data_IF_326703487051
#
_entry.id   IF_326703487051
#
_cell.length_a   1.000
_cell.length_b   1.000
_cell.length_c   1.000
_cell.angle_alpha   90.00
_cell.angle_beta   90.00
_cell.angle_gamma   90.00
#
_symmetry.space_group_name_H-M   'P 1'
#
loop_
_entity.id
_entity.type
_entity.pdbx_description
1 polymer ?
#
# COMPACT_ATOMS: atom_id res chain seq x y z
N UNK A 1 15.31 -19.37 -30.03
CA UNK A 1 13.57 -18.53 -29.13
C UNK A 1 14.74 -17.14 -28.61
N UNK A 2 14.73 -16.06 -29.00
CA UNK A 2 15.02 -15.26 -28.07
C UNK A 2 13.82 -14.89 -27.09
N UNK A 3 14.00 -14.96 -25.75
CA UNK A 3 13.04 -15.09 -24.86
C UNK A 3 12.96 -13.49 -24.92
N UNK A 4 11.67 -12.82 -25.18
CA UNK A 4 11.25 -11.68 -24.96
C UNK A 4 11.25 -11.00 -23.89
N UNK A 5 12.35 -10.19 -23.87
CA UNK A 5 12.68 -8.83 -23.14
C UNK A 5 12.34 -8.28 -22.59
N UNK A 6 10.87 -8.00 -22.81
CA UNK A 6 9.81 -7.02 -23.17
C UNK A 6 9.00 -7.17 -21.60
N UNK A 7 9.19 -8.27 -21.08
CA UNK A 7 8.87 -7.92 -19.96
C UNK A 7 9.24 -7.47 -18.45
N UNK A 8 10.52 -7.83 -18.51
CA UNK A 8 11.53 -7.01 -17.72
C UNK A 8 12.77 -6.37 -18.44
N UNK A 9 12.81 -5.08 -18.54
CA UNK A 9 13.96 -4.26 -19.01
C UNK A 9 14.38 -4.16 -18.15
N UNK A 10 14.24 -4.11 -17.03
CA UNK A 10 15.35 -3.83 -15.95
C UNK A 10 16.70 -4.76 -15.98
N UNK A 11 18.26 -4.30 -15.89
CA UNK A 11 19.11 -5.21 -16.25
C UNK A 11 20.36 -5.06 -15.12
N UNK A 12 20.13 -3.46 -14.46
CA UNK A 12 20.84 -3.24 -13.93
C UNK A 12 20.00 -2.72 -12.42
N UNK A 13 21.05 -2.57 -11.37
CA UNK A 13 20.43 -2.45 -10.42
C UNK A 13 19.73 -0.95 -10.05
N UNK A 14 20.29 0.23 -10.36
CA UNK A 14 20.55 1.69 -10.87
C UNK A 14 18.99 1.65 -11.37
N UNK A 15 18.97 1.12 -12.69
CA UNK A 15 17.38 1.21 -13.53
C UNK A 15 15.99 0.45 -12.77
N UNK A 16 16.35 -0.42 -11.92
CA UNK A 16 15.69 -1.28 -11.00
C UNK A 16 15.50 0.22 -9.67
N UNK A 17 16.15 0.78 -9.44
CA UNK A 17 15.81 1.40 -8.65
C UNK A 17 15.19 3.13 -8.22
N UNK A 18 15.63 3.58 -9.48
CA UNK A 18 14.45 4.50 -10.49
C UNK A 18 13.22 3.46 -10.95
N UNK A 19 13.13 3.07 -11.30
CA UNK A 19 11.59 2.20 -11.41
C UNK A 19 10.45 2.39 -9.85
N UNK A 20 11.46 1.79 -9.51
CA UNK A 20 10.78 1.61 -7.83
C UNK A 20 10.42 3.38 -7.53
N UNK A 21 11.56 3.91 -7.50
CA UNK A 21 11.33 5.52 -7.28
C UNK A 21 10.63 6.06 -8.00
N UNK A 22 10.52 5.96 -9.22
CA UNK A 22 9.21 6.76 -10.00
C UNK A 22 7.67 5.99 -9.41
N UNK A 23 7.73 4.82 -9.04
CA UNK A 23 6.71 4.15 -8.27
C UNK A 23 6.14 4.85 -7.44
N UNK A 24 6.82 5.09 -5.86
CA UNK A 24 6.54 5.05 -4.71
C UNK A 24 6.64 7.03 -4.39
N UNK A 25 7.40 8.08 -5.55
CA UNK A 25 6.96 8.96 -5.55
C UNK A 25 5.85 9.52 -6.19
N UNK A 26 5.26 8.81 -7.28
CA UNK A 26 3.94 8.86 -8.28
C UNK A 26 2.81 8.60 -6.86
N UNK A 27 2.74 7.30 -6.25
CA UNK A 27 1.75 7.30 -5.35
C UNK A 27 1.77 8.48 -4.01
N UNK A 28 2.86 8.77 -4.03
CA UNK A 28 3.17 10.04 -2.39
C UNK A 28 2.30 11.12 -3.03
N UNK A 29 2.65 11.79 -4.46
CA UNK A 29 2.19 12.93 -5.04
C UNK A 29 0.84 12.52 -5.15
N UNK A 30 0.42 11.63 -5.85
CA UNK A 30 -1.33 11.27 -6.08
C UNK A 30 -2.21 11.42 -4.66
N UNK A 31 -1.22 10.73 -3.67
CA UNK A 31 -2.00 10.61 -2.06
C UNK A 31 -1.80 12.03 -1.51
N UNK A 32 -0.61 13.02 -2.14
CA UNK A 32 -0.47 14.36 -1.47
C UNK A 32 -2.01 15.11 -2.00
N UNK A 33 -1.92 15.19 -3.45
CA UNK A 33 -3.15 15.77 -4.40
C UNK A 33 -4.61 15.20 -3.92
N UNK A 34 -4.69 13.97 -3.50
CA UNK A 34 -6.29 13.86 -2.84
C UNK A 34 -6.18 13.76 -1.67
N UNK A 35 -5.45 14.01 -0.74
CA UNK A 35 -5.75 14.42 0.54
C UNK A 35 -5.64 16.23 0.89
N UNK A 36 -5.48 16.87 0.06
CA UNK A 36 -5.51 17.95 -0.14
C UNK A 36 -7.04 18.45 -0.46
N UNK A 37 -7.47 17.81 -1.84
CA UNK A 37 -9.04 17.54 -2.13
C UNK A 37 -9.73 17.32 -1.72
N UNK A 38 -9.99 16.08 -1.27
CA UNK A 38 -10.56 15.41 -0.29
C UNK A 38 -10.64 16.21 0.74
N UNK A 39 -9.82 16.39 1.67
CA UNK A 39 -9.30 17.02 3.12
C UNK A 39 -10.10 18.85 2.69
N UNK A 40 -10.20 19.27 1.79
CA UNK A 40 -10.77 20.27 1.52
C UNK A 40 -12.32 20.22 1.40
N UNK A 41 -12.75 19.59 0.96
CA UNK A 41 -14.15 19.25 0.20
C UNK A 41 -14.79 18.59 1.75
N UNK A 42 -14.23 18.01 2.19
CA UNK A 42 -14.32 17.38 3.64
C UNK A 42 -15.00 18.30 4.65
N UNK A 43 -14.47 19.61 4.69
CA UNK A 43 -14.72 20.69 5.50
C UNK A 43 -16.18 21.21 5.00
N UNK A 44 -16.84 20.79 4.14
CA UNK A 44 -18.03 21.01 3.46
C UNK A 44 -19.21 19.82 3.86
N UNK A 45 -18.69 18.90 3.84
CA UNK A 45 -19.58 17.63 3.51
C UNK A 45 -18.50 16.29 4.46
N UNK A 46 -18.55 16.43 5.77
CA UNK A 46 -17.26 15.40 6.39
C UNK A 46 -17.25 13.85 6.28
N UNK A 47 -19.12 13.59 5.69
CA UNK A 47 -19.23 12.04 5.05
C UNK A 47 -17.87 12.10 3.84
N UNK A 48 -17.19 13.16 3.05
CA UNK A 48 -15.99 12.72 2.26
C UNK A 48 -15.18 12.13 2.46
N UNK A 49 -14.86 12.48 4.11
CA UNK A 49 -13.17 12.34 4.87
C UNK A 49 -13.53 10.85 4.24
N UNK A 50 -14.23 9.44 4.31
CA UNK A 50 -13.84 8.45 4.20
C UNK A 50 -13.08 8.03 2.86
N UNK A 51 -12.96 8.81 2.01
CA UNK A 51 -11.90 8.94 0.26
C UNK A 51 -10.58 9.70 0.84
N UNK A 52 -10.68 9.72 2.44
CA UNK A 52 -8.66 9.93 2.75
C UNK A 52 -7.76 8.28 3.16
N UNK A 53 -9.01 7.53 3.43
CA UNK A 53 -8.02 6.32 3.06
C UNK A 53 -7.73 5.69 2.03
N UNK A 54 -8.07 6.36 0.86
CA UNK A 54 -7.29 5.73 -0.19
C UNK A 54 -5.95 6.76 -0.51
N UNK A 55 -5.56 7.74 0.13
CA UNK A 55 -4.72 8.20 0.10
C UNK A 55 -3.63 8.21 1.44
N UNK A 56 -3.95 7.43 2.31
CA UNK A 56 -3.17 6.72 3.59
C UNK A 56 -3.18 5.43 3.08
N UNK A 57 -3.67 4.69 2.26
CA UNK A 57 -3.62 3.03 1.30
C UNK A 57 -2.11 3.13 0.83
N UNK A 58 -2.10 4.83 -0.51
CA UNK A 58 -1.32 5.17 -1.24
C UNK A 58 0.26 5.32 -0.47
N UNK A 59 -0.02 6.17 0.51
CA UNK A 59 1.09 6.45 1.41
C UNK A 59 2.10 5.28 2.26
N UNK A 60 1.15 4.62 2.86
CA UNK A 60 1.43 2.98 3.40
C UNK A 60 2.41 2.46 2.42
N UNK A 61 1.75 1.95 0.90
CA UNK A 61 2.57 1.26 0.07
C UNK A 61 3.96 1.68 -0.47
N UNK A 62 3.49 3.72 -0.93
CA UNK A 62 4.98 3.67 -1.01
C UNK A 62 6.10 3.88 -0.11
N UNK A 63 5.41 4.29 0.97
CA UNK A 63 6.80 4.01 2.51
C UNK A 63 6.96 2.68 1.95
N UNK A 64 6.18 1.23 2.17
CA UNK A 64 6.92 0.09 1.92
C UNK A 64 7.62 0.08 0.87
N UNK A 65 7.23 0.17 -0.51
CA UNK A 65 7.67 0.42 -1.16
C UNK A 65 9.29 1.02 -1.46
N UNK A 66 9.64 2.27 -0.48
CA UNK A 66 10.92 2.64 -0.43
C UNK A 66 11.19 2.32 0.29
N UNK A 67 10.95 1.86 1.42
CA UNK A 67 11.94 0.97 2.76
C UNK A 67 12.29 -0.07 2.52
N UNK A 68 11.57 -1.30 1.95
CA UNK A 68 11.59 -2.54 1.86
C UNK A 68 11.86 -3.20 -0.14
N UNK A 69 11.37 -1.84 -0.58
CA UNK A 69 11.66 -2.78 -2.13
C UNK A 69 10.70 -3.89 -2.13
N UNK A 70 9.56 -4.30 -1.29
CA UNK A 70 8.85 -5.26 -1.55
C UNK A 70 7.98 -5.66 -2.49
N UNK A 71 8.04 -6.66 -3.20
CA UNK A 71 7.15 -7.16 -4.56
C UNK A 71 5.92 -7.32 -4.57
N UNK A 72 5.60 -7.98 -3.06
CA UNK A 72 4.29 -7.60 -2.41
C UNK A 72 3.35 -6.05 -2.89
N UNK A 73 4.26 -5.35 -2.39
CA UNK A 73 3.85 -3.91 -2.26
C UNK A 73 3.49 -3.12 -3.81
N UNK A 74 4.70 -3.27 -4.61
CA UNK A 74 4.27 -2.96 -5.97
C UNK A 74 3.48 -3.60 -6.48
N UNK A 75 3.16 -4.83 -6.42
CA UNK A 75 1.56 -5.73 -7.02
C UNK A 75 0.76 -5.20 -6.26
N UNK A 76 0.38 -5.27 -5.40
CA UNK A 76 -0.75 -4.28 -4.74
C UNK A 76 -1.28 -3.04 -5.49
N UNK A 77 -0.26 -2.23 -5.40
CA UNK A 77 -0.15 -0.92 -5.53
C UNK A 77 -0.40 -0.78 -7.31
N UNK A 78 0.05 -1.75 -8.08
CA UNK A 78 -0.55 -2.27 -9.67
C UNK A 78 -1.33 -2.47 -9.42
N UNK A 79 -2.54 -3.53 -8.92
CA UNK A 79 -3.57 -3.72 -9.04
C UNK A 79 -4.47 -3.13 -8.45
N UNK A 80 -4.01 -1.87 -7.96
CA UNK A 80 -4.68 -0.52 -7.23
C UNK A 80 -4.73 0.22 -8.01
N UNK A 81 -4.06 0.46 -9.09
CA UNK A 81 -4.13 1.60 -10.00
C UNK A 81 -4.48 1.09 -11.18
N UNK A 82 -4.67 -0.79 -11.81
CA UNK A 82 -5.40 -0.87 -12.40
C UNK A 82 -6.99 -0.57 -12.01
N UNK A 83 -7.53 -0.91 -10.66
CA UNK A 83 -8.38 -0.60 -10.24
C UNK A 83 -8.94 0.85 -10.17
N UNK A 84 -8.44 1.77 -10.32
CA UNK A 84 -8.87 3.42 -10.23
C UNK A 84 -8.82 3.58 -11.66
N UNK A 85 -7.56 2.89 -12.53
CA UNK A 85 -7.82 2.84 -14.23
C UNK A 85 -9.33 2.82 -14.27
N UNK A 86 -9.31 1.27 -14.49
CA UNK A 86 -10.79 0.79 -14.45
C UNK A 86 -12.30 1.52 -14.55
N UNK A 87 -11.95 2.24 -12.62
CA UNK A 87 -13.53 3.23 -12.50
C UNK A 87 -13.49 4.14 -13.03
N UNK A 88 -12.29 5.02 -13.13
CA UNK A 88 -11.73 6.27 -14.04
C UNK A 88 -11.84 6.20 -15.39
N UNK A 89 -12.31 5.03 -16.12
CA UNK A 89 -12.49 4.84 -17.92
C UNK A 89 -14.09 4.68 -17.30
N UNK A 90 -14.21 3.77 -16.74
CA UNK A 90 -16.12 3.46 -16.92
C UNK A 90 -17.10 4.66 -16.21
N UNK A 91 -16.54 5.58 -15.11
CA UNK A 91 -16.96 6.55 -14.93
C UNK A 91 -16.84 7.84 -16.36
N UNK A 92 -15.96 7.72 -17.15
CA UNK A 92 -15.50 8.79 -18.60
C UNK A 92 -16.44 8.20 -19.33
N UNK A 93 -17.14 6.51 -19.88
CA UNK A 93 -17.64 6.31 -20.45
C UNK A 93 -19.05 6.69 -19.72
N UNK A 94 -19.58 7.07 -18.97
CA UNK A 94 -20.78 7.21 -18.83
C UNK A 94 -21.46 6.05 -17.61
N UNK A 95 -20.55 5.55 -17.25
CA UNK A 95 -21.35 4.16 -16.32
C UNK A 95 -21.34 4.50 -15.05
N UNK A 96 -22.15 4.51 -14.46
CA UNK A 96 -22.66 4.83 -13.41
C UNK A 96 -21.67 4.08 -12.24
N UNK A 97 -20.41 4.77 -11.93
CA UNK A 97 -19.59 4.33 -10.92
C UNK A 97 -19.84 4.71 -9.52
N UNK A 98 -19.79 3.92 -8.75
CA UNK A 98 -20.97 4.12 -7.12
C UNK A 98 -19.82 5.15 -6.25
N UNK A 99 -19.36 6.14 -6.78
CA UNK A 99 -18.88 7.51 -6.20
C UNK A 99 -16.85 7.18 -6.28
N UNK A 100 -16.81 5.65 -6.91
CA UNK A 100 -15.46 5.21 -7.12
C UNK A 100 -14.62 5.65 -8.86
N UNK A 101 -14.00 6.42 -8.96
CA UNK A 101 -13.08 6.89 -9.93
C UNK A 101 -12.79 8.31 -9.90
N UNK A 102 -11.82 8.75 -10.50
CA UNK A 102 -11.36 10.18 -10.71
C UNK A 102 -12.06 10.78 -11.90
N UNK A 103 -12.16 11.72 -12.54
CA UNK A 103 -12.41 12.61 -13.67
C UNK A 103 -10.98 12.66 -14.87
N UNK A 104 -9.94 12.81 -13.66
CA UNK A 104 -8.98 12.63 -14.95
C UNK A 104 -8.46 11.05 -15.21
N UNK A 105 -8.60 11.15 -16.67
CA UNK A 105 -8.03 9.66 -17.50
C UNK A 105 -6.21 9.75 -17.41
N UNK A 106 -5.71 11.04 -17.50
CA UNK A 106 -4.22 11.20 -17.75
C UNK A 106 -3.75 11.14 -16.20
N UNK A 107 -4.26 11.11 -15.24
CA UNK A 107 -3.08 10.92 -13.81
C UNK A 107 -3.69 9.19 -13.81
N UNK A 108 -5.12 8.61 -13.35
CA UNK A 108 -4.96 7.47 -14.04
C UNK A 108 -3.87 6.73 -14.80
N UNK A 109 -3.62 7.11 -16.13
CA UNK A 109 -2.78 6.08 -16.94
C UNK A 109 -1.55 6.44 -16.16
N UNK A 110 -1.09 7.73 -15.79
CA UNK A 110 0.29 7.66 -15.18
C UNK A 110 0.17 7.04 -14.11
N UNK A 111 -0.53 7.14 -13.45
CA UNK A 111 -0.87 6.25 -12.34
C UNK A 111 -0.50 4.34 -12.40
N UNK A 112 -0.99 4.06 -13.46
CA UNK A 112 -0.69 2.84 -13.81
C UNK A 112 0.33 2.45 -14.76
N UNK A 113 0.83 3.10 -15.11
CA UNK A 113 2.52 3.16 -15.99
C UNK A 113 3.48 3.41 -14.34
N UNK A 114 3.43 3.98 -13.78
CA UNK A 114 4.24 4.10 -12.51
C UNK A 114 4.63 3.06 -11.72
N UNK A 115 2.93 2.79 -11.53
CA UNK A 115 3.08 1.26 -10.50
C UNK A 115 3.62 -0.09 -11.33
N UNK A 116 3.43 0.06 -12.68
CA UNK A 116 3.55 -1.06 -13.52
C UNK A 116 5.12 -0.94 -13.66
N UNK A 117 5.72 0.02 -13.32
CA UNK A 117 6.91 0.37 -13.54
C UNK A 117 8.14 -0.24 -12.32
N UNK A 118 7.44 0.27 -11.15
CA UNK A 118 7.44 -0.24 -9.57
C UNK A 118 7.49 -2.10 -9.53
N UNK A 119 6.58 -2.75 -10.07
CA UNK A 119 6.61 -3.60 -10.43
C UNK A 119 7.56 -4.23 -11.01
N UNK A 120 8.33 -4.20 -12.33
CA UNK A 120 9.60 -4.16 -13.16
C UNK A 120 10.10 -4.37 -12.20
N UNK A 121 10.32 -2.95 -11.74
CA UNK A 121 12.13 -2.59 -10.93
C UNK A 121 11.85 -3.47 -9.08
N UNK A 122 11.04 -3.70 -8.76
CA UNK A 122 10.92 -4.34 -7.49
C UNK A 122 11.48 -6.11 -7.89
N UNK A 123 10.71 -6.77 -8.94
CA UNK A 123 11.25 -8.27 -9.56
C UNK A 123 12.54 -8.36 -10.28
N UNK A 124 12.99 -7.24 -10.78
CA UNK A 124 14.17 -7.05 -11.54
C UNK A 124 15.85 -6.81 -10.20
N UNK A 125 15.20 -6.10 -9.77
CA UNK A 125 15.98 -5.99 -8.23
C UNK A 125 15.93 -7.08 -7.24
N UNK A 126 14.73 -7.92 -6.96
CA UNK A 126 14.92 -8.89 -6.44
C UNK A 126 15.72 -10.21 -7.21
N UNK A 127 15.72 -10.04 -8.49
CA UNK A 127 16.11 -11.04 -9.37
C UNK A 127 17.34 -10.80 -9.29
N UNK A 128 18.12 -9.61 -9.33
CA UNK A 128 19.90 -9.41 -9.55
C UNK A 128 20.30 -9.80 -8.24
N UNK A 129 20.00 -9.57 -7.12
CA UNK A 129 20.51 -9.72 -5.74
C UNK A 129 20.14 -10.84 -4.77
N UNK A 130 19.49 -11.94 -5.92
CA UNK A 130 18.86 -13.43 -5.99
C UNK A 130 18.46 -13.49 -4.45
N UNK A 131 17.73 -12.47 -4.15
CA UNK A 131 16.94 -12.37 -2.89
C UNK A 131 16.13 -13.93 -2.42
N UNK A 132 15.93 -14.24 -1.41
CA UNK A 132 15.04 -14.98 -0.75
C UNK A 132 14.30 -14.50 0.11
N UNK A 133 13.11 -15.14 0.13
CA UNK A 133 11.62 -15.47 1.01
C UNK A 133 11.72 -15.98 2.55
N UNK A 134 12.16 -15.72 3.37
CA UNK A 134 11.94 -16.83 4.57
C UNK A 134 10.54 -16.78 5.22
N UNK A 135 9.86 -17.56 4.73
CA UNK A 135 8.15 -17.91 4.75
C UNK A 135 8.15 -18.23 6.39
N UNK A 136 9.06 -18.46 7.34
CA UNK A 136 8.97 -18.58 8.84
C UNK A 136 9.08 -17.17 9.41
N UNK A 137 9.99 -16.53 8.65
CA UNK A 137 10.20 -14.79 9.19
C UNK A 137 8.91 -14.11 8.61
N UNK A 138 8.23 -14.60 7.76
CA UNK A 138 6.63 -13.91 6.99
C UNK A 138 5.52 -14.44 8.13
N UNK A 139 5.76 -15.74 8.97
CA UNK A 139 5.09 -16.26 9.52
C UNK A 139 4.56 -15.83 10.47
N UNK A 140 6.18 -15.82 11.40
CA UNK A 140 6.12 -15.51 12.71
C UNK A 140 6.01 -13.55 12.66
N UNK A 141 6.21 -12.64 11.49
CA UNK A 141 5.44 -11.02 11.42
C UNK A 141 4.41 -11.19 11.49
N UNK A 142 3.59 -12.00 10.80
CA UNK A 142 2.11 -12.31 10.40
C UNK A 142 1.57 -12.49 11.74
N UNK A 143 1.63 -13.02 12.34
CA UNK A 143 0.96 -13.89 13.53
C UNK A 143 1.60 -12.33 14.55
N UNK A 144 2.64 -11.87 14.52
CA UNK A 144 2.79 -10.46 15.40
C UNK A 144 2.22 -9.20 15.13
N UNK A 145 2.20 -9.26 14.19
CA UNK A 145 0.44 -7.93 13.50
C UNK A 145 -0.65 -8.70 13.36
N UNK A 146 -0.95 -9.99 13.43
CA UNK A 146 -2.32 -10.50 13.96
C UNK A 146 -2.61 -10.09 15.79
N UNK A 147 -1.36 -10.66 16.31
CA UNK A 147 -1.94 -10.67 17.73
C UNK A 147 -1.81 -8.68 18.22
N UNK A 148 -1.44 -8.22 17.67
CA UNK A 148 -1.49 -6.27 17.93
C UNK A 148 -2.58 -6.05 17.30
N UNK A 149 -3.10 -6.24 16.33
CA UNK A 149 -4.64 -5.96 15.68
C UNK A 149 -5.70 -6.45 16.11
N UNK A 150 -5.70 -7.61 17.27
CA UNK A 150 -6.79 -7.98 17.95
C UNK A 150 -6.77 -7.34 19.06
N UNK A 151 -5.66 -7.25 19.65
CA UNK A 151 -5.31 -5.67 20.78
C UNK A 151 -5.96 -4.56 20.36
N UNK A 152 -4.91 -3.53 20.11
CA UNK A 152 -5.60 -2.65 19.42
C UNK A 152 -7.29 -2.75 18.78
N UNK A 153 -7.17 -3.45 18.20
CA UNK A 153 -9.15 -3.64 18.12
C UNK A 153 -9.66 -3.72 19.44
N UNK A 154 -9.30 -4.92 20.61
CA UNK A 154 -10.02 -4.75 21.56
C UNK A 154 -10.01 -3.36 22.51
N UNK A 155 -8.54 -2.77 22.66
CA UNK A 155 -8.70 -1.25 22.90
C UNK A 155 -9.79 -0.40 22.60
N UNK A 156 -9.74 0.15 21.30
CA UNK A 156 -10.58 0.55 20.06
C UNK A 156 -11.86 0.49 20.61
N UNK A 157 -12.54 -0.78 20.87
CA UNK A 157 -14.07 -1.07 21.49
C UNK A 157 -14.19 -0.59 22.42
N UNK A 158 -13.27 -1.11 23.10
CA UNK A 158 -13.06 -0.41 24.79
C UNK A 158 -13.86 0.79 24.63
N UNK A 159 -12.88 1.84 24.46
CA UNK A 159 -12.98 3.06 23.78
C UNK A 159 -14.27 3.47 23.00
N UNK A 160 -14.85 2.53 22.07
CA UNK A 160 -16.14 2.88 22.13
C UNK A 160 -17.44 2.96 23.04
N UNK A 161 -17.04 2.63 24.37
CA UNK A 161 -18.35 1.75 25.13
C UNK A 161 -18.35 2.73 26.16
N UNK A 162 -17.39 4.25 25.94
CA UNK A 162 -17.46 5.13 26.62
C UNK A 162 -18.72 6.09 26.04
N UNK A 163 -19.32 6.63 26.76
CA UNK A 163 -20.89 7.32 26.54
C UNK A 163 -20.75 8.64 26.21
N UNK A 164 -19.40 9.25 26.23
CA UNK A 164 -19.40 10.37 25.16
C UNK A 164 -18.47 10.15 23.88
N UNK A 165 -18.29 9.13 24.02
CA UNK A 165 -17.59 8.76 22.29
C UNK A 165 -19.18 7.70 21.82
N UNK A 166 -19.84 7.03 21.97
CA UNK A 166 -21.08 6.36 21.56
C UNK A 166 -21.92 7.37 21.09
N UNK A 167 -22.41 8.41 21.55
CA UNK A 167 -23.11 9.57 21.07
C UNK A 167 -22.58 10.36 20.02
N UNK A 168 -21.08 10.35 19.99
CA UNK A 168 -20.30 10.56 19.18
C UNK A 168 -20.74 9.62 17.58
N UNK A 169 -20.51 8.68 18.16
CA UNK A 169 -20.63 7.68 16.74
C UNK A 169 -22.12 7.32 16.36
N UNK A 170 -23.12 7.63 17.13
CA UNK A 170 -24.86 7.93 16.72
C UNK A 170 -24.77 8.74 15.53
N UNK A 171 -24.05 9.81 16.38
CA UNK A 171 -24.43 11.23 15.12
C UNK A 171 -23.54 10.88 13.07
N UNK A 172 -22.64 9.76 13.44
CA UNK A 172 -21.96 9.91 12.16
C UNK A 172 -22.49 8.75 11.10
N UNK A 173 -22.45 9.28 9.78
CA UNK A 173 -23.03 8.16 8.94
C UNK A 173 -22.34 6.89 8.99
N UNK A 174 -23.18 5.88 8.66
CA UNK A 174 -22.82 4.06 8.35
C UNK A 174 -21.44 4.01 7.78
N UNK A 175 -21.65 4.45 6.53
CA UNK A 175 -19.94 4.63 6.01
C UNK A 175 -18.41 5.36 6.25
N UNK A 176 -18.88 6.53 7.18
CA UNK A 176 -18.04 6.82 8.26
C UNK A 176 -17.34 5.98 9.03
N UNK A 177 -18.76 6.05 9.98
CA UNK A 177 -18.42 4.51 10.96
C UNK A 177 -17.82 3.13 11.04
N UNK A 178 -18.09 2.34 9.39
CA UNK A 178 -16.93 1.62 8.83
C UNK A 178 -15.66 1.87 8.54
N UNK A 179 -15.05 3.15 8.13
CA UNK A 179 -14.02 3.47 7.63
C UNK A 179 -13.25 3.86 8.74
N UNK A 180 -13.89 4.40 10.41
CA UNK A 180 -13.14 4.32 11.21
C UNK A 180 -13.10 2.89 12.19
N UNK A 181 -13.91 1.87 11.80
CA UNK A 181 -13.22 0.98 11.86
C UNK A 181 -12.51 -0.09 11.66
N UNK A 182 -11.55 0.68 10.39
CA UNK A 182 -10.73 0.11 9.58
C UNK A 182 -9.27 0.49 10.03
N UNK A 183 -9.18 1.53 10.78
CA UNK A 183 -8.36 2.34 11.15
C UNK A 183 -7.65 1.37 12.05
N UNK A 184 -7.76 1.43 13.23
CA UNK A 184 -7.04 0.09 14.02
C UNK A 184 -6.27 -0.61 13.27
N UNK A 185 -6.99 -1.51 12.12
CA UNK A 185 -6.50 -2.40 11.28
C UNK A 185 -5.45 -2.10 10.55
N UNK A 186 -5.59 -1.13 9.99
CA UNK A 186 -4.67 -0.47 8.94
C UNK A 186 -3.44 0.02 9.70
N UNK A 187 -3.56 0.89 10.27
CA UNK A 187 -2.65 1.67 11.40
C UNK A 187 -1.78 0.54 11.72
N UNK A 188 -2.12 -0.91 12.80
CA UNK A 188 -1.21 -1.91 13.03
C UNK A 188 -0.62 -2.71 12.12
N UNK A 189 -1.17 -3.19 10.95
CA UNK A 189 -0.43 -3.03 9.36
C UNK A 189 1.05 -2.80 9.08
N UNK A 190 0.45 -1.16 9.11
CA UNK A 190 1.14 -0.03 8.83
C UNK A 190 2.77 -0.22 9.68
N UNK A 191 2.45 0.18 10.95
CA UNK A 191 3.44 0.42 11.62
C UNK A 191 4.24 -1.09 11.81
N UNK A 192 3.62 -2.54 11.43
CA UNK A 192 4.02 -3.86 11.54
C UNK A 192 4.77 -4.21 10.28
N UNK A 193 4.80 -3.38 9.28
CA UNK A 193 5.29 -3.62 8.32
C UNK A 193 6.61 -2.21 7.97
N UNK A 194 6.59 -1.49 8.54
CA UNK A 194 7.72 -0.22 9.13
C UNK A 194 8.97 -1.00 10.15
N UNK A 195 8.16 -2.41 10.32
CA UNK A 195 8.78 -2.70 11.94
C UNK A 195 9.07 -1.44 13.23
N UNK A 196 7.83 -1.05 13.01
CA UNK A 196 7.77 0.20 14.23
C UNK A 196 7.39 -0.78 15.11
N UNK A 197 6.64 -1.84 15.26
CA UNK A 197 5.96 -2.42 16.18
C UNK A 197 7.26 -3.12 17.34
N UNK A 198 6.76 -3.34 18.67
CA UNK A 198 7.59 -3.86 19.34
C UNK A 198 8.32 -5.32 19.09
N UNK A 199 9.49 -6.05 18.73
CA UNK A 199 9.79 -7.33 18.29
C UNK A 199 9.76 -7.53 16.65
N UNK A 200 9.58 -6.48 16.11
CA UNK A 200 9.71 -6.58 14.32
C UNK A 200 10.56 -6.26 13.83
N UNK A 201 11.59 -5.31 14.30
CA UNK A 201 13.16 -5.20 14.03
C UNK A 201 13.50 -6.04 13.88
N UNK A 202 14.21 -6.80 14.78
CA UNK A 202 14.79 -7.85 14.40
C UNK A 202 14.44 -8.96 13.24
N UNK A 203 13.59 -9.09 12.68
CA UNK A 203 12.87 -9.91 11.79
C UNK A 203 13.64 -9.88 10.52
N UNK A 204 14.65 -10.39 9.90
CA UNK A 204 14.79 -10.11 8.29
C UNK A 204 14.09 -11.34 7.48
N UNK A 205 13.14 -10.66 7.09
CA UNK A 205 11.97 -11.27 5.62
C UNK A 205 12.92 -11.67 4.54
N UNK A 206 13.71 -10.57 4.35
CA UNK A 206 14.40 -11.00 3.03
C UNK A 206 15.74 -11.52 3.99
N UNK A 207 16.30 -12.98 3.06
CA UNK A 207 17.42 -13.27 3.12
C UNK A 207 18.19 -13.00 1.48
N UNK A 208 19.38 -12.68 1.46
CA UNK A 208 20.00 -12.81 1.04
C UNK A 208 20.73 -14.16 0.43
N UNK A 209 20.92 -15.09 -0.44
CA UNK A 209 20.56 -16.38 -0.97
C UNK A 209 22.18 -17.15 -0.91
N UNK A 210 22.52 -16.80 0.33
CA UNK A 210 24.08 -17.52 0.80
C UNK A 210 25.33 -17.20 -0.13
N UNK A 211 26.11 -16.69 0.95
CA UNK A 211 27.34 -16.49 0.30
C UNK A 211 28.31 -18.07 0.58
N UNK A 212 27.22 -18.92 1.26
CA UNK A 212 28.01 -20.27 1.72
C UNK A 212 28.00 -20.84 0.47
N UNK A 213 27.91 -21.10 -0.83
CA UNK A 213 27.78 -21.79 -2.13
C UNK A 213 28.94 -21.18 -2.40
N UNK A 214 29.96 -20.15 -2.18
CA UNK A 214 31.07 -19.70 -3.20
C UNK A 214 32.53 -20.49 -2.66
N UNK A 215 31.84 -21.09 -1.01
CA UNK A 215 33.52 -21.69 -0.65
C UNK A 215 33.48 -23.03 -1.00
N UNK A 216 32.24 -23.52 -1.78
CA UNK A 216 32.68 -24.84 -2.22
C UNK A 216 32.94 -25.23 -3.89
N UNK A 217 34.72 -25.37 -3.99
CA UNK A 217 34.82 -25.13 -5.38
C UNK A 217 36.00 -25.71 -4.79
#
# INVERSE_FOLDING_TARGET
MKKSKWFFPVTDTDSAKEAIKMAYQTAFALAAIQAVLVGFLSWSNPALAVNLADSLFMVALGLILRNRLSRFAALTLFLYSIFIAYFTFAARAGIATVGYGGKNTILAVLFLYASYKGVQGTFGFHRIHKTRTNIKSILFLSAIIFGYTILVTAIYIGVMLIPQVESTFENMSESLMGALWLVPVITVILLGTLKLLPGTKSIKVVQDADKHSMFKS
#
